data_IF_358652182875
#
_entry.id   IF_358652182875
#
_cell.length_a   1.000
_cell.length_b   1.000
_cell.length_c   1.000
_cell.angle_alpha   90.00
_cell.angle_beta   90.00
_cell.angle_gamma   90.00
#
_symmetry.space_group_name_H-M   'P 1'
#
loop_
_entity.id
_entity.type
_entity.pdbx_description
1 polymer ?
#
# COMPACT_ATOMS: atom_id res chain seq x y z
N UNK A 1 11.21 -0.97 14.48
CA UNK A 1 11.75 -1.75 12.84
C UNK A 1 10.47 -1.97 12.31
N UNK A 2 10.17 -1.09 11.06
CA UNK A 2 8.85 -1.50 10.61
C UNK A 2 9.61 -2.58 9.06
N UNK A 3 8.86 -3.94 9.65
CA UNK A 3 9.01 -4.90 8.48
C UNK A 3 8.58 -4.91 7.26
N UNK A 4 9.56 -4.16 6.46
CA UNK A 4 8.97 -4.08 5.04
C UNK A 4 8.29 -5.26 4.45
N UNK A 5 7.08 -5.16 3.96
CA UNK A 5 5.96 -6.00 4.36
C UNK A 5 6.10 -6.66 2.16
N UNK A 6 6.19 -5.61 1.40
CA UNK A 6 6.26 -5.51 0.13
C UNK A 6 7.50 -6.12 -0.44
N UNK A 7 7.76 -7.48 -0.96
CA UNK A 7 8.67 -7.73 -2.16
C UNK A 7 8.66 -6.91 -3.10
N UNK A 8 9.96 -7.06 -3.24
CA UNK A 8 10.03 -6.05 -4.55
C UNK A 8 9.50 -6.70 -6.07
N UNK A 9 9.05 -8.15 -6.03
CA UNK A 9 8.17 -8.67 -6.76
C UNK A 9 6.90 -8.50 -6.81
N UNK A 10 6.41 -8.31 -6.04
CA UNK A 10 4.85 -7.36 -5.57
C UNK A 10 4.86 -6.40 -6.05
N UNK A 11 5.51 -5.51 -5.72
CA UNK A 11 5.81 -4.52 -6.18
C UNK A 11 5.76 -4.26 -7.81
N UNK A 12 6.21 -4.76 -8.30
CA UNK A 12 6.77 -5.16 -9.71
C UNK A 12 4.88 -5.31 -10.24
N UNK A 13 4.38 -6.11 -9.43
CA UNK A 13 2.82 -6.58 -10.28
C UNK A 13 1.84 -5.36 -9.93
N UNK A 14 2.11 -4.94 -8.69
CA UNK A 14 1.06 -3.72 -8.65
C UNK A 14 1.24 -2.37 -9.76
N UNK A 15 2.74 -2.08 -9.76
CA UNK A 15 3.39 -1.16 -11.07
C UNK A 15 2.64 -1.37 -12.12
N UNK A 16 2.38 -2.70 -12.93
CA UNK A 16 1.66 -3.29 -13.60
C UNK A 16 0.39 -2.71 -14.08
N UNK A 17 -0.43 -3.08 -12.35
CA UNK A 17 -1.97 -2.88 -12.60
C UNK A 17 -2.21 -1.30 -12.18
N UNK A 18 -1.25 -0.54 -11.86
CA UNK A 18 -1.27 1.12 -11.71
C UNK A 18 -0.30 2.30 -12.60
N UNK A 19 -1.24 3.32 -12.96
CA UNK A 19 -0.67 4.01 -14.32
C UNK A 19 1.11 4.21 -13.39
N UNK A 20 1.68 4.38 -14.60
CA UNK A 20 2.79 4.96 -14.18
C UNK A 20 2.91 5.53 -13.54
N UNK A 21 4.15 6.12 -12.40
CA UNK A 21 4.15 6.97 -11.43
C UNK A 21 4.79 7.83 -12.37
N UNK A 22 4.13 9.06 -13.10
CA UNK A 22 4.53 10.47 -13.43
C UNK A 22 5.41 10.99 -12.53
N UNK A 23 7.17 11.28 -13.01
CA UNK A 23 7.58 11.92 -11.53
C UNK A 23 8.33 11.84 -10.64
N UNK A 24 8.19 12.83 -9.77
CA UNK A 24 8.72 12.77 -7.98
C UNK A 24 7.80 11.63 -7.62
N UNK A 25 6.53 11.13 -7.85
CA UNK A 25 5.75 10.44 -7.29
C UNK A 25 6.57 8.95 -7.09
N UNK A 26 7.45 8.83 -7.61
CA UNK A 26 8.01 7.24 -7.44
C UNK A 26 8.28 6.71 -5.98
N UNK A 27 9.71 7.88 -5.40
CA UNK A 27 10.24 7.77 -4.31
C UNK A 27 8.86 7.40 -3.03
N UNK A 28 7.90 8.59 -3.24
CA UNK A 28 6.64 8.07 -2.14
C UNK A 28 5.60 7.10 -3.00
N UNK A 29 6.03 6.61 -3.74
CA UNK A 29 5.03 5.25 -4.39
C UNK A 29 5.16 3.75 -3.18
N UNK A 30 6.58 3.48 -3.10
CA UNK A 30 6.73 2.40 -2.06
C UNK A 30 6.17 2.57 -0.71
N UNK A 31 6.61 3.70 -0.16
CA UNK A 31 5.99 4.49 1.46
C UNK A 31 4.77 4.41 1.09
N UNK A 32 4.06 5.43 0.18
CA UNK A 32 2.34 4.21 0.16
C UNK A 32 2.11 3.65 0.46
N UNK A 33 2.25 2.61 -0.30
CA UNK A 33 1.94 1.21 -0.63
C UNK A 33 2.38 0.53 0.51
N UNK A 34 3.62 0.50 1.23
CA UNK A 34 3.85 0.15 2.64
C UNK A 34 3.22 0.51 3.64
N UNK A 35 2.85 1.41 3.87
CA UNK A 35 1.61 2.99 4.71
C UNK A 35 0.52 2.18 4.62
N UNK A 36 -0.14 1.42 3.05
CA UNK A 36 -1.29 1.02 3.34
C UNK A 36 -1.54 -0.49 3.66
N UNK A 37 -0.35 -1.11 3.79
CA UNK A 37 0.08 -3.09 3.65
C UNK A 37 0.14 -2.38 5.64
N UNK A 38 0.68 -1.58 6.03
CA UNK A 38 1.02 -1.52 7.39
C UNK A 38 -0.44 -1.54 8.04
N UNK A 39 -1.03 -0.54 7.27
CA UNK A 39 -2.68 0.18 7.67
C UNK A 39 -3.55 -1.35 7.95
N UNK A 40 -3.40 -2.23 6.69
CA UNK A 40 -4.50 -3.31 6.61
C UNK A 40 -3.87 -4.29 7.69
N UNK A 41 -2.38 -4.46 7.98
CA UNK A 41 -2.30 -5.57 8.54
C UNK A 41 -2.36 -5.44 10.36
N UNK A 42 -2.51 -4.35 10.62
CA UNK A 42 -2.72 -3.84 11.92
C UNK A 42 -4.15 -3.11 12.34
N UNK A 43 -4.73 -3.08 11.32
CA UNK A 43 -6.19 -2.75 11.29
C UNK A 43 -6.28 -1.12 11.88
N UNK A 44 -5.26 -0.32 12.99
CA UNK A 44 -5.01 1.04 13.54
C UNK A 44 -5.61 2.18 12.23
N UNK A 45 -5.99 3.00 13.36
CA UNK A 45 -6.34 4.42 12.68
C UNK A 45 -5.38 5.17 12.35
N UNK A 46 -5.85 5.86 10.77
CA UNK A 46 -4.88 6.75 9.93
C UNK A 46 -3.82 7.22 11.13
N UNK A 47 -4.54 8.08 12.09
CA UNK A 47 -4.04 8.74 13.18
C UNK A 47 -2.43 8.39 13.33
N UNK A 48 -2.80 6.71 13.44
CA UNK A 48 -1.40 5.83 14.29
C UNK A 48 -0.39 5.26 13.05
N UNK A 49 -0.24 5.69 12.26
CA UNK A 49 0.43 5.77 10.52
C UNK A 49 1.76 6.42 10.99
N UNK A 50 2.68 5.61 11.48
CA UNK A 50 4.29 6.09 11.63
C UNK A 50 4.86 7.30 10.52
N UNK A 51 5.41 7.86 11.05
CA UNK A 51 6.21 9.05 10.29
C UNK A 51 7.16 8.78 9.52
N UNK A 52 7.59 7.17 9.34
CA UNK A 52 8.35 6.71 8.68
C UNK A 52 7.75 6.65 7.35
N UNK A 53 6.94 5.82 7.39
CA UNK A 53 5.46 6.16 6.07
C UNK A 53 5.64 7.68 5.40
N UNK A 54 6.06 8.53 6.14
CA UNK A 54 5.70 9.71 5.16
C UNK A 54 4.85 10.06 6.23
N UNK A 55 4.01 11.94 5.83
CA UNK A 55 3.09 12.75 6.50
C UNK A 55 1.90 11.95 6.27
N UNK A 56 1.30 11.72 6.99
CA UNK A 56 -0.20 10.92 7.44
C UNK A 56 -1.48 11.67 6.14
N UNK A 57 -1.39 13.38 6.44
CA UNK A 57 -1.96 13.85 5.42
C UNK A 57 -2.07 13.53 4.12
N UNK A 58 -0.61 13.19 3.52
CA UNK A 58 -0.27 13.36 1.96
C UNK A 58 -0.54 11.48 1.71
N UNK A 59 -0.61 10.86 2.58
CA UNK A 59 -0.97 9.26 2.38
C UNK A 59 -2.85 9.17 2.62
N UNK A 60 -3.34 10.41 3.32
CA UNK A 60 -4.69 9.90 3.30
C UNK A 60 -5.31 10.49 2.52
N UNK A 61 -5.00 11.93 1.88
CA UNK A 61 -4.90 12.50 0.30
C UNK A 61 -5.17 11.35 -0.62
N UNK A 62 -3.65 10.75 -0.79
CA UNK A 62 -3.42 9.90 -2.10
C UNK A 62 -3.91 8.31 -2.04
N UNK A 63 -4.49 8.25 -0.64
CA UNK A 63 -5.61 7.13 -0.49
C UNK A 63 -7.23 7.19 -0.98
N UNK A 64 -7.52 8.48 -0.30
CA UNK A 64 -8.90 8.97 -0.92
C UNK A 64 -8.61 9.13 -2.52
N UNK A 65 -7.99 9.73 -3.22
CA UNK A 65 -7.79 10.00 -4.74
C UNK A 65 -7.81 8.43 -5.58
N UNK A 66 -7.31 7.19 -5.14
CA UNK A 66 -7.01 6.14 -5.44
C UNK A 66 -8.42 5.40 -5.32
N UNK A 67 -8.84 5.93 -4.04
CA UNK A 67 -9.98 4.88 -3.43
C UNK A 67 -11.57 5.59 -4.56
N UNK A 68 -11.07 6.56 -4.70
CA UNK A 68 -12.52 7.26 -5.88
C UNK A 68 -12.00 7.32 -7.40
N UNK A 69 -11.19 6.21 -7.48
CA UNK A 69 -10.46 5.66 -8.78
C UNK A 69 -10.55 4.44 -9.19
N UNK A 70 -10.98 3.38 -8.09
CA UNK A 70 -11.04 2.30 -8.39
C UNK A 70 -9.62 1.63 -8.10
N UNK A 71 -8.28 1.92 -7.65
CA UNK A 71 -6.81 1.69 -7.84
C UNK A 71 -6.74 0.60 -6.31
N UNK A 72 -7.52 1.55 -5.39
CA UNK A 72 -7.32 0.76 -3.90
C UNK A 72 -7.28 -0.37 -4.10
N UNK A 73 -9.13 -0.55 -4.98
CA UNK A 73 -9.55 -1.61 -4.77
C UNK A 73 -9.17 -3.44 -4.89
N UNK A 74 -8.14 -2.49 -6.84
CA UNK A 74 -7.96 -3.90 -7.29
C UNK A 74 -6.14 -4.34 -6.49
N UNK A 75 -5.91 -3.14 -5.67
CA UNK A 75 -4.37 -3.52 -4.87
C UNK A 75 -4.91 -4.56 -4.06
N UNK A 76 -5.95 -4.12 -2.79
CA UNK A 76 -6.77 -4.88 -2.28
C UNK A 76 -7.07 -6.47 -2.48
N UNK A 77 -7.57 -6.42 -3.83
CA UNK A 77 -7.96 -8.01 -4.42
C UNK A 77 -6.66 -8.62 -4.26
N UNK A 78 -5.34 -7.69 -5.10
CA UNK A 78 -3.95 -8.84 -4.92
C UNK A 78 -3.75 -8.90 -3.48
N UNK A 79 -3.69 -8.07 -2.85
CA UNK A 79 -2.86 -8.34 -1.67
C UNK A 79 -3.78 -9.50 -0.76
N UNK A 80 -5.62 -9.43 -0.94
CA UNK A 80 -6.25 -10.69 0.09
C UNK A 80 -6.05 -11.82 -1.41
N UNK A 81 -5.35 -12.03 -2.58
CA UNK A 81 -5.12 -13.05 -3.10
C UNK A 81 -3.90 -14.10 -2.43
N UNK A 82 -3.04 -13.08 -1.89
CA UNK A 82 -1.44 -13.43 -1.34
C UNK A 82 -2.03 -13.89 -0.31
N UNK A 83 -2.68 -12.81 0.74
CA UNK A 83 -3.19 -13.35 2.13
C UNK A 83 -4.10 -14.35 2.52
N UNK A 84 -4.75 -14.66 1.59
CA UNK A 84 -5.26 -15.95 1.53
C UNK A 84 -4.73 -17.10 1.13
N UNK A 85 -3.53 -17.11 0.50
CA UNK A 85 -2.39 -17.99 0.91
C UNK A 85 -1.31 -18.06 1.90
N UNK A 86 -1.30 -17.04 2.49
CA UNK A 86 -0.55 -17.05 3.43
C UNK A 86 -1.47 -17.32 4.66
N UNK A 87 -2.44 -17.36 5.02
CA UNK A 87 -3.25 -17.49 6.19
C UNK A 87 -4.00 -19.03 5.69
N UNK A 88 -3.58 -20.21 5.06
CA UNK A 88 -4.15 -21.15 4.51
C UNK A 88 -2.83 -22.24 5.58
N UNK A 89 -1.87 -21.79 5.97
CA UNK A 89 -0.54 -22.46 6.13
C UNK A 89 -0.77 -21.96 8.06
N UNK A 90 -1.61 -21.45 8.92
CA UNK A 90 -1.89 -21.20 10.06
C UNK A 90 -2.60 -21.91 10.95
#
# INVERSE_FOLDING_TARGET
MSRMVIDDEMRSRLEKLLPKPKGRHGKDYRLFMEAICWMLRTGAAWRDLPLDYGHRKNVYNRYNYWSKKGYITAILGELKKRWRSRMAHA
#
